data_IF_552090222826
#
_entry.id   IF_552090222826
#
_cell.length_a   1.000
_cell.length_b   1.000
_cell.length_c   1.000
_cell.angle_alpha   90.00
_cell.angle_beta   90.00
_cell.angle_gamma   90.00
#
_symmetry.space_group_name_H-M   'P 1'
#
loop_
_entity.id
_entity.type
_entity.pdbx_description
1 polymer ?
#
# COMPACT_ATOMS: atom_id res chain seq x y z
N UNK A 1 -5.05 -14.99 -4.60
CA UNK A 1 -4.03 -13.64 -5.87
C UNK A 1 -3.95 -13.98 -7.47
N UNK A 2 -5.20 -13.43 -7.80
CA UNK A 2 -5.49 -13.10 -8.96
C UNK A 2 -4.31 -11.73 -9.31
N UNK A 3 -3.10 -12.29 -10.13
CA UNK A 3 -2.22 -11.02 -10.47
C UNK A 3 -2.54 -9.83 -11.29
N UNK A 4 -3.38 -9.65 -11.20
CA UNK A 4 -3.83 -8.42 -12.43
C UNK A 4 -3.82 -7.14 -11.74
N UNK A 5 -3.38 -6.79 -12.39
CA UNK A 5 -2.55 -5.14 -11.53
C UNK A 5 -3.98 -4.07 -11.72
N UNK A 6 -4.32 -4.29 -12.48
CA UNK A 6 -6.04 -2.96 -12.68
C UNK A 6 -6.79 -3.87 -11.27
N UNK A 7 -7.07 -5.18 -10.99
CA UNK A 7 -7.75 -5.64 -9.49
C UNK A 7 -6.99 -5.07 -8.65
N UNK A 8 -5.43 -4.81 -8.36
CA UNK A 8 -4.81 -4.77 -7.25
C UNK A 8 -5.27 -2.86 -7.16
N UNK A 9 -5.23 -2.07 -8.14
CA UNK A 9 -4.96 -0.63 -8.18
C UNK A 9 -6.63 -0.74 -7.65
N UNK A 10 -7.77 -1.05 -8.34
CA UNK A 10 -9.01 -0.63 -7.48
C UNK A 10 -9.63 -1.15 -6.10
N UNK A 11 -8.48 -2.23 -6.01
CA UNK A 11 -8.60 -2.76 -4.43
C UNK A 11 -8.26 -1.90 -3.40
N UNK A 12 -6.94 -1.51 -3.57
CA UNK A 12 -6.03 -0.41 -3.15
C UNK A 12 -6.72 1.08 -3.18
N UNK A 13 -7.31 1.50 -4.02
CA UNK A 13 -7.98 2.60 -4.04
C UNK A 13 -9.44 2.54 -2.91
N UNK A 14 -10.07 0.95 -2.89
CA UNK A 14 -11.34 0.61 -2.21
C UNK A 14 -10.43 0.49 -0.63
N UNK A 15 -9.80 0.05 -0.29
CA UNK A 15 -8.83 0.38 1.11
C UNK A 15 -8.68 1.58 1.40
N UNK A 16 -8.40 2.68 0.49
CA UNK A 16 -7.96 3.87 0.97
C UNK A 16 -9.42 4.49 1.26
N UNK A 17 -10.27 4.47 0.43
CA UNK A 17 -11.66 5.24 0.57
C UNK A 17 -12.69 4.49 1.89
N UNK A 18 -12.18 3.51 2.04
CA UNK A 18 -12.89 2.61 3.78
C UNK A 18 -12.41 3.21 4.68
N UNK A 19 -11.15 3.01 4.54
CA UNK A 19 -10.22 4.07 5.95
C UNK A 19 -10.41 5.00 6.09
N UNK A 20 -10.77 6.09 5.30
CA UNK A 20 -10.92 7.26 4.99
C UNK A 20 -12.42 7.51 5.24
N UNK A 21 -13.47 6.94 5.14
CA UNK A 21 -14.74 6.48 5.38
C UNK A 21 -15.48 6.84 7.25
N UNK A 22 -14.05 6.49 8.15
CA UNK A 22 -14.22 6.90 9.35
C UNK A 22 -13.34 6.25 9.95
N UNK A 23 -12.51 6.92 11.77
CA UNK A 23 -11.71 7.14 11.98
C UNK A 23 -11.50 5.75 12.95
N UNK A 24 -12.74 5.03 13.25
CA UNK A 24 -12.46 3.45 13.83
C UNK A 24 -11.97 2.61 12.88
N UNK A 25 -12.30 2.52 11.44
CA UNK A 25 -12.17 1.70 10.57
C UNK A 25 -10.62 1.37 10.46
N UNK A 26 -9.43 2.71 10.40
CA UNK A 26 -8.17 2.85 10.41
C UNK A 26 -7.66 1.51 11.28
N UNK A 27 -8.14 1.81 12.27
CA UNK A 27 -7.62 0.74 13.99
C UNK A 27 -7.87 -0.24 13.89
N UNK A 28 -9.22 -0.53 13.56
CA UNK A 28 -9.87 -1.34 13.28
C UNK A 28 -8.79 -2.96 12.38
N UNK A 29 -8.22 -2.09 11.41
CA UNK A 29 -7.83 -3.12 9.91
C UNK A 29 -6.21 -3.05 10.67
N UNK A 30 -5.90 -3.06 11.59
CA UNK A 30 -4.37 -3.09 12.00
C UNK A 30 -4.13 -4.24 12.63
N UNK A 31 -5.17 -5.36 13.04
CA UNK A 31 -4.68 -6.67 13.22
C UNK A 31 -4.67 -7.43 11.82
N UNK A 32 -5.09 -7.15 10.60
CA UNK A 32 -5.30 -7.74 9.81
C UNK A 32 -4.14 -7.30 8.69
N UNK A 33 -3.24 -5.91 9.31
CA UNK A 33 -1.94 -6.05 8.55
C UNK A 33 -0.69 -7.49 7.73
N UNK A 34 -1.14 -7.96 8.97
CA UNK A 34 -0.52 -9.39 8.80
C UNK A 34 -0.72 -10.02 7.50
N UNK A 35 -1.81 -10.05 6.88
CA UNK A 35 -2.31 -10.80 5.96
C UNK A 35 -2.49 -9.91 5.05
N UNK A 36 -3.05 -8.69 4.74
CA UNK A 36 -3.07 -7.34 3.73
C UNK A 36 -1.59 -7.21 2.95
N UNK A 37 -0.52 -6.61 4.01
CA UNK A 37 0.59 -6.04 3.14
C UNK A 37 1.85 -6.98 2.87
N UNK A 38 1.79 -8.19 3.56
CA UNK A 38 2.67 -9.02 2.53
C UNK A 38 2.45 -9.32 0.80
N UNK A 39 1.42 -8.60 0.44
CA UNK A 39 1.12 -8.62 -1.15
C UNK A 39 1.41 -7.42 -1.33
N UNK A 40 1.44 -6.21 -0.66
CA UNK A 40 1.77 -4.75 -0.66
C UNK A 40 3.21 -5.01 -1.39
N UNK A 41 3.80 -5.31 -0.17
CA UNK A 41 5.58 -5.42 -0.34
C UNK A 41 5.71 -6.16 -1.88
N UNK A 42 5.16 -7.61 -2.05
CA UNK A 42 6.15 -7.67 -3.12
C UNK A 42 5.69 -6.71 -4.88
N UNK A 43 4.26 -6.47 -4.12
CA UNK A 43 3.98 -5.63 -5.81
C UNK A 43 4.89 -4.12 -5.84
N UNK A 44 5.53 -3.76 -4.65
CA UNK A 44 6.24 -2.41 -4.52
C UNK A 44 7.55 -2.70 -4.95
N UNK A 45 8.31 -4.03 -4.32
CA UNK A 45 9.76 -4.47 -4.79
C UNK A 45 9.64 -5.06 -6.63
N UNK A 46 8.82 -5.71 -7.03
CA UNK A 46 8.86 -6.04 -8.36
C UNK A 46 8.10 -4.70 -9.48
N UNK A 47 7.87 -3.38 -8.75
CA UNK A 47 7.86 -2.24 -9.63
C UNK A 47 9.40 -1.65 -9.64
N UNK A 48 10.22 -1.35 -8.46
CA UNK A 48 11.83 -1.13 -8.17
C UNK A 48 12.39 -1.81 -9.78
N UNK A 49 12.00 -3.13 -9.35
CA UNK A 49 12.84 -4.56 -9.87
C UNK A 49 12.45 -4.36 -11.39
N UNK A 50 11.82 -3.56 -12.43
CA UNK A 50 11.26 -3.63 -13.82
C UNK A 50 12.10 -2.02 -14.33
N UNK A 51 13.16 -1.43 -13.43
CA UNK A 51 13.94 -0.53 -14.25
C UNK A 51 14.31 -0.76 -14.83
N UNK A 52 14.96 -2.54 -15.74
CA UNK A 52 15.62 -2.16 -16.95
C UNK A 52 14.97 -2.92 -18.14
N UNK A 53 13.71 -3.59 -17.69
CA UNK A 53 12.74 -3.50 -18.99
C UNK A 53 12.11 -1.86 -19.14
N UNK A 54 12.28 -1.01 -20.07
CA UNK A 54 11.14 -0.16 -20.86
C UNK A 54 9.77 -0.23 -20.85
N UNK A 55 8.60 -0.34 -19.62
CA UNK A 55 7.72 -0.63 -19.82
C UNK A 55 7.11 0.53 -20.38
N UNK A 56 6.77 -0.12 -21.94
CA UNK A 56 6.04 1.19 -22.64
C UNK A 56 4.57 0.91 -22.39
N UNK A 57 4.31 0.91 -21.21
CA UNK A 57 2.69 0.99 -20.84
C UNK A 57 2.27 2.00 -19.48
N UNK A 58 3.40 2.81 -19.37
CA UNK A 58 3.59 3.69 -18.88
C UNK A 58 2.21 4.98 -19.72
N UNK A 59 1.65 4.57 -20.22
CA UNK A 59 0.44 5.73 -21.14
C UNK A 59 -0.71 5.95 -20.62
N UNK A 60 -0.78 5.32 -18.98
CA UNK A 60 -2.39 5.27 -18.32
C UNK A 60 -2.04 5.60 -16.91
N UNK A 61 -0.48 6.41 -16.67
CA UNK A 61 -0.76 6.76 -14.88
C UNK A 61 -0.78 5.44 -13.70
N UNK A 62 -0.86 4.92 -14.24
CA UNK A 62 -1.15 3.27 -13.03
C UNK A 62 0.31 2.99 -12.70
N UNK A 63 0.87 3.78 -11.89
CA UNK A 63 2.03 3.39 -10.99
C UNK A 63 1.63 2.33 -9.99
N UNK A 64 1.55 1.25 -10.04
CA UNK A 64 1.20 0.80 -8.62
C UNK A 64 2.48 0.73 -7.57
N UNK A 65 3.19 1.19 -7.39
CA UNK A 65 4.36 1.26 -6.56
C UNK A 65 3.69 2.44 -5.77
N UNK A 66 3.52 3.83 -6.14
CA UNK A 66 3.30 4.45 -6.42
C UNK A 66 1.99 4.60 -5.39
N UNK A 67 1.24 4.11 -5.81
CA UNK A 67 -0.38 3.68 -5.44
C UNK A 67 -0.61 3.10 -3.91
N UNK A 68 0.40 2.01 -3.82
CA UNK A 68 0.89 1.05 -2.68
C UNK A 68 1.73 2.12 -1.87
N UNK A 69 2.34 2.94 -2.05
CA UNK A 69 3.16 4.09 -1.27
C UNK A 69 2.08 5.08 -0.61
N UNK A 70 1.21 5.19 -1.48
CA UNK A 70 -0.06 6.21 -0.66
C UNK A 70 -0.97 5.65 0.31
N UNK A 71 -1.44 4.20 0.07
CA UNK A 71 -1.72 3.48 0.45
C UNK A 71 -1.32 2.87 1.74
N UNK A 72 0.18 2.87 1.94
CA UNK A 72 0.43 2.76 3.22
C UNK A 72 0.77 3.82 3.99
N UNK A 73 0.30 4.54 3.33
CA UNK A 73 0.67 6.43 4.23
C UNK A 73 -0.72 7.10 4.64
N UNK A 74 -1.82 6.27 4.00
CA UNK A 74 -3.16 6.72 4.33
C UNK A 74 -4.05 5.38 5.42
N UNK A 75 -2.72 4.29 5.80
CA UNK A 75 -3.24 3.21 6.70
C UNK A 75 -2.13 3.66 7.81
N UNK A 76 -1.45 4.38 7.75
CA UNK A 76 -0.62 5.23 8.62
C UNK A 76 -0.99 6.07 9.75
N UNK A 77 -1.90 7.02 8.34
CA UNK A 77 -1.99 8.33 9.60
C UNK A 77 -3.55 7.86 10.05
N UNK A 78 -4.78 6.65 9.74
CA UNK A 78 -5.41 6.69 10.49
C UNK A 78 -5.66 5.34 11.62
N UNK A 79 -4.44 4.56 11.13
CA UNK A 79 -4.04 3.71 12.19
C UNK A 79 -4.21 3.26 13.48
N UNK A 80 -4.11 5.06 13.47
CA UNK A 80 -3.45 4.85 15.07
C UNK A 80 -1.98 4.94 15.63
N UNK A 81 -1.88 4.56 17.23
CA UNK A 81 -0.24 5.03 17.34
C UNK A 81 0.34 3.40 17.25
N UNK A 82 -0.01 2.18 16.71
CA UNK A 82 0.49 1.03 16.09
C UNK A 82 0.45 1.03 15.07
N UNK A 83 0.08 1.62 13.93
CA UNK A 83 -0.14 1.17 12.58
C UNK A 83 1.07 1.13 12.08
N UNK A 84 2.16 2.35 12.54
CA UNK A 84 3.73 2.56 12.20
C UNK A 84 4.62 1.34 12.03
N UNK A 85 4.42 1.03 13.18
CA UNK A 85 5.26 -0.25 13.60
C UNK A 85 4.56 -1.84 13.29
N UNK A 86 3.55 -1.90 13.00
CA UNK A 86 2.76 -3.11 12.16
C UNK A 86 3.26 -3.12 10.76
N UNK A 87 2.72 -1.86 10.27
CA UNK A 87 3.07 -1.71 8.76
C UNK A 87 5.05 -1.97 8.73
N UNK A 88 5.70 -1.18 9.52
CA UNK A 88 7.36 -1.85 9.09
C UNK A 88 7.63 -2.86 9.25
N UNK A 89 6.91 -3.75 10.08
CA UNK A 89 7.30 -5.39 10.43
C UNK A 89 6.90 -6.07 9.12
N UNK A 90 5.51 -5.67 8.24
CA UNK A 90 5.76 -6.12 7.16
C UNK A 90 5.66 -5.92 5.72
N UNK A 91 6.41 -4.32 5.90
CA UNK A 91 6.99 -3.81 3.82
C UNK A 91 8.12 -2.83 5.05
N UNK A 92 9.58 -3.92 5.08
CA UNK A 92 10.54 -3.37 5.61
C UNK A 92 11.15 -1.80 5.02
N UNK A 93 10.81 -1.59 3.81
CA UNK A 93 11.36 -0.38 3.12
C UNK A 93 10.36 0.66 2.90
N UNK A 94 8.97 0.28 3.95
CA UNK A 94 8.31 1.99 4.25
C UNK A 94 9.35 2.85 5.14
N UNK A 95 8.55 4.12 5.12
CA UNK A 95 9.33 5.28 5.93
C UNK A 95 8.43 5.91 6.07
N UNK A 96 8.24 6.28 7.29
CA UNK A 96 7.13 7.07 7.81
C UNK A 96 6.97 8.10 7.18
N UNK A 97 5.63 8.44 7.42
CA UNK A 97 4.86 9.79 6.62
C UNK A 97 5.07 10.75 7.55
N UNK A 98 5.48 10.60 8.22
CA UNK A 98 5.41 11.91 9.75
C UNK A 98 6.51 12.23 9.66
N UNK A 99 7.71 11.22 9.23
CA UNK A 99 9.09 11.73 9.15
C UNK A 99 9.89 12.56 8.22
N UNK A 100 9.05 12.69 7.00
CA UNK A 100 9.30 13.70 5.67
C UNK A 100 8.85 15.16 6.19
#
# INVERSE_FOLDING_TARGET
NTRHIEVMCVTLRIIQQLVMASDLIGPALVPFYRQLLPMFNAYKVKNINSGDAIDYGQKNNLNVGDLIDETLQVLERHGGEDAFINIKYMVPTYESCYLN
#
